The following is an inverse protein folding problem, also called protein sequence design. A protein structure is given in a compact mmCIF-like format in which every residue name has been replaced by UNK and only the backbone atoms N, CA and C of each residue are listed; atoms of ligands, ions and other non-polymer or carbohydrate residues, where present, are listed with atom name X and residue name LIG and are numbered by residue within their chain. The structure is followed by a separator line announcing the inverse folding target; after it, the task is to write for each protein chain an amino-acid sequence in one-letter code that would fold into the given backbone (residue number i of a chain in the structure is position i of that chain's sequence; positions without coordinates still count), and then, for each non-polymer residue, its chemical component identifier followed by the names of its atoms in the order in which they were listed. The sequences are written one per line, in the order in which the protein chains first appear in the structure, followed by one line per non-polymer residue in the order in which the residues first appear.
data_IF_532504639187
#
_entry.id   IF_532504639187
#
_cell.length_a   1.000
_cell.length_b   1.000
_cell.length_c   1.000
_cell.angle_alpha   90.00
_cell.angle_beta   90.00
_cell.angle_gamma   90.00
#
_symmetry.space_group_name_H-M   'P 1'
#
loop_
_entity.id
_entity.type
_entity.pdbx_description
1 polymer ?
#
# COMPACT_ATOMS: atom_id res chain seq x y z
N UNK A 1 -3.32 16.28 45.66
CA UNK A 1 -2.74 14.92 44.72
C UNK A 1 -2.80 15.66 43.18
N UNK A 2 -1.92 15.87 42.44
CA UNK A 2 -2.40 16.77 40.82
C UNK A 2 -1.89 15.63 40.07
N UNK A 3 -2.58 14.98 39.37
CA UNK A 3 -2.60 14.40 37.81
C UNK A 3 -2.89 14.95 36.54
N UNK A 4 -1.87 15.78 35.78
CA UNK A 4 -1.61 16.09 34.44
C UNK A 4 -0.61 15.61 33.80
N UNK A 5 -1.31 14.30 33.22
CA UNK A 5 -0.71 13.85 32.03
C UNK A 5 -0.13 14.70 30.80
N UNK A 6 0.86 15.06 30.41
CA UNK A 6 1.01 15.86 29.69
C UNK A 6 1.51 14.77 28.47
N UNK A 7 0.82 15.33 27.11
CA UNK A 7 1.11 14.64 25.77
C UNK A 7 2.49 15.70 25.48
N UNK A 8 3.11 15.17 25.49
CA UNK A 8 4.37 15.72 24.73
C UNK A 8 4.32 16.19 23.15
N UNK A 9 4.72 17.30 23.16
CA UNK A 9 4.14 18.20 21.58
C UNK A 9 2.95 19.47 21.61
N UNK A 10 1.84 18.86 22.04
CA UNK A 10 0.62 19.52 21.97
C UNK A 10 0.39 20.35 23.69
N UNK A 11 0.80 22.07 23.14
CA UNK A 11 0.25 22.84 24.68
C UNK A 11 -1.25 23.56 24.51
N UNK A 12 -1.88 22.60 24.88
CA UNK A 12 -3.48 23.18 25.34
C UNK A 12 -3.52 24.67 25.71
N UNK A 13 -3.96 25.59 24.18
CA UNK A 13 -4.23 27.00 24.44
C UNK A 13 -5.36 27.15 25.93
N UNK A 14 -5.20 27.59 27.12
CA UNK A 14 -5.65 27.95 28.42
C UNK A 14 -6.39 28.64 28.14
N UNK A 15 -6.32 30.13 27.02
CA UNK A 15 -6.98 31.18 26.55
C UNK A 15 -7.75 31.16 25.25
N UNK A 16 -8.76 31.16 24.93
CA UNK A 16 -8.96 31.54 23.15
C UNK A 16 -8.43 32.78 22.76
N UNK A 17 -7.81 32.18 21.57
CA UNK A 17 -6.88 33.08 20.87
C UNK A 17 -8.09 34.31 20.68
N UNK A 18 -8.13 35.71 20.74
CA UNK A 18 -8.90 37.16 20.98
C UNK A 18 -9.17 37.06 19.61
N UNK A 19 -8.31 36.62 18.86
CA UNK A 19 -8.62 36.39 16.90
C UNK A 19 -9.28 35.75 16.39
N UNK A 20 -9.33 34.83 17.36
CA UNK A 20 -11.06 33.67 17.07
C UNK A 20 -12.23 34.26 17.21
N UNK A 21 -12.53 34.25 15.80
CA UNK A 21 -14.00 34.88 16.00
C UNK A 21 -14.76 33.76 16.15
N UNK A 22 -15.80 34.07 16.98
CA UNK A 22 -16.96 32.68 17.57
C UNK A 22 -17.54 31.66 16.39
N UNK A 23 -17.19 31.03 15.99
CA UNK A 23 -17.91 29.89 15.02
C UNK A 23 -19.03 30.59 14.23
N UNK A 24 -20.18 30.89 15.30
CA UNK A 24 -21.29 32.04 14.26
C UNK A 24 -20.83 32.94 13.88
N UNK A 25 -19.45 33.83 14.14
CA UNK A 25 -19.73 35.11 13.29
C UNK A 25 -18.92 34.74 12.19
N UNK A 26 -18.22 33.86 11.92
CA UNK A 26 -17.50 33.23 11.16
C UNK A 26 -18.34 32.66 10.05
N UNK A 27 -19.39 32.01 10.56
CA UNK A 27 -20.26 31.38 9.71
C UNK A 27 -20.80 32.33 8.91
N UNK A 28 -21.45 33.62 9.58
CA UNK A 28 -22.38 34.80 9.43
C UNK A 28 -21.35 35.17 8.36
N UNK A 29 -19.96 35.74 8.29
CA UNK A 29 -19.52 36.35 7.47
C UNK A 29 -19.09 35.75 6.69
N UNK A 30 -18.43 34.74 6.20
CA UNK A 30 -19.19 33.78 5.03
C UNK A 30 -20.39 33.65 4.30
N UNK A 31 -21.54 33.21 5.08
CA UNK A 31 -23.08 33.64 4.65
C UNK A 31 -23.09 34.72 4.00
N UNK A 32 -22.90 36.12 4.30
CA UNK A 32 -22.48 37.49 3.85
C UNK A 32 -21.78 37.49 2.45
N UNK A 33 -20.73 36.61 2.79
CA UNK A 33 -19.50 36.70 1.49
C UNK A 33 -20.47 35.81 0.70
N UNK A 34 -21.59 35.09 0.31
CA UNK A 34 -22.11 34.86 -0.79
C UNK A 34 -22.05 32.53 -0.91
N UNK A 35 -21.50 32.89 0.60
CA UNK A 35 -20.92 31.17 0.41
C UNK A 35 -22.66 30.82 1.39
N UNK A 36 -23.04 29.84 0.81
CA UNK A 36 -24.53 29.85 1.39
C UNK A 36 -24.35 28.76 2.49
N UNK A 37 -24.69 28.94 3.86
CA UNK A 37 -24.80 28.88 4.82
C UNK A 37 -26.22 27.53 4.52
N UNK A 38 -25.70 26.29 5.07
CA UNK A 38 -26.38 25.32 4.59
C UNK A 38 -27.60 25.06 5.64
N UNK A 39 -29.27 25.66 4.48
CA UNK A 39 -30.32 25.67 5.31
C UNK A 39 -30.98 24.21 5.27
N UNK A 40 -30.17 22.95 4.75
CA UNK A 40 -30.35 21.52 5.20
C UNK A 40 -29.20 20.93 6.02
N UNK A 41 -29.72 19.79 6.84
CA UNK A 41 -28.93 19.46 7.77
C UNK A 41 -27.94 18.50 6.73
N UNK A 42 -26.66 19.11 7.80
CA UNK A 42 -25.28 18.36 6.61
C UNK A 42 -25.09 17.08 6.77
N UNK A 43 -25.47 16.36 7.09
CA UNK A 43 -25.49 15.18 6.93
C UNK A 43 -25.79 14.27 5.68
N UNK A 44 -27.04 15.39 5.03
CA UNK A 44 -27.63 14.86 4.04
C UNK A 44 -26.34 15.04 2.38
N UNK A 45 -25.84 16.04 2.79
CA UNK A 45 -24.95 16.62 1.78
C UNK A 45 -23.77 15.81 1.65
N UNK A 46 -23.16 15.47 2.18
CA UNK A 46 -22.04 14.26 2.56
C UNK A 46 -22.51 12.86 2.03
N UNK A 47 -24.01 12.91 2.62
CA UNK A 47 -24.36 11.59 2.13
C UNK A 47 -24.53 11.41 0.27
N UNK A 48 -25.12 12.41 -0.21
CA UNK A 48 -25.64 12.74 -1.78
C UNK A 48 -24.07 12.38 -2.37
N UNK A 49 -22.73 13.38 -1.61
CA UNK A 49 -21.64 13.30 -2.40
C UNK A 49 -21.06 11.83 -2.28
N UNK A 50 -21.42 11.23 -1.26
CA UNK A 50 -20.84 9.57 -1.15
C UNK A 50 -21.38 8.59 -2.21
N UNK A 51 -22.61 8.80 -2.17
CA UNK A 51 -23.35 8.09 -3.27
C UNK A 51 -22.80 8.30 -4.49
N UNK A 52 -22.63 9.15 -4.77
CA UNK A 52 -22.35 10.04 -6.34
C UNK A 52 -20.99 9.55 -6.26
N UNK A 53 -19.88 9.26 -5.50
CA UNK A 53 -18.41 8.95 -5.70
C UNK A 53 -18.97 7.35 -5.78
N UNK A 54 -19.58 6.65 -5.21
CA UNK A 54 -19.46 4.88 -5.08
C UNK A 54 -20.48 4.96 -6.33
N UNK A 55 -21.22 5.77 -6.78
CA UNK A 55 -21.89 5.45 -8.13
C UNK A 55 -20.85 5.67 -9.34
N UNK A 56 -20.14 6.19 -9.43
CA UNK A 56 -18.94 7.17 -10.13
C UNK A 56 -18.24 5.66 -10.26
N UNK A 57 -17.50 5.31 -9.13
CA UNK A 57 -16.85 4.22 -8.90
C UNK A 57 -16.91 2.84 -9.21
N UNK A 58 -18.64 2.75 -9.28
CA UNK A 58 -19.11 1.62 -9.76
C UNK A 58 -19.64 1.48 -11.68
N UNK A 59 -19.86 2.35 -11.96
CA UNK A 59 -19.97 2.75 -13.44
C UNK A 59 -18.60 2.19 -13.97
N UNK A 60 -17.61 2.91 -13.71
CA UNK A 60 -15.59 2.76 -13.87
C UNK A 60 -15.54 1.16 -13.54
N UNK A 61 -16.09 0.42 -12.67
CA UNK A 61 -16.26 -1.05 -12.61
C UNK A 61 -16.40 -2.08 -13.63
N UNK A 62 -17.93 -1.63 -14.72
CA UNK A 62 -18.01 -2.46 -15.86
C UNK A 62 -17.02 -2.19 -16.65
N UNK A 63 -15.99 -2.41 -16.96
CA UNK A 63 -15.04 -2.76 -17.56
C UNK A 63 -13.66 -3.54 -17.54
N UNK A 64 -13.74 -4.27 -16.50
CA UNK A 64 -13.07 -5.71 -16.44
C UNK A 64 -13.63 -6.88 -16.70
N UNK A 65 -13.35 -7.26 -18.08
CA UNK A 65 -13.37 -8.45 -18.47
C UNK A 65 -12.17 -8.28 -19.48
N UNK A 66 -11.10 -9.53 -19.38
CA UNK A 66 -9.78 -9.42 -19.98
C UNK A 66 -9.93 -9.47 -21.35
N UNK A 67 -8.97 -8.28 -21.76
CA UNK A 67 -8.51 -8.27 -23.35
C UNK A 67 -7.02 -8.22 -22.71
N UNK A 68 -6.58 -9.58 -23.14
CA UNK A 68 -5.15 -10.23 -23.20
C UNK A 68 -4.51 -9.35 -24.35
N UNK A 69 -3.73 -8.07 -23.95
CA UNK A 69 -2.27 -7.99 -24.16
C UNK A 69 -1.31 -7.18 -23.72
N UNK A 70 -0.36 -7.97 -23.05
CA UNK A 70 1.06 -7.25 -22.90
C UNK A 70 1.32 -5.88 -21.74
N UNK A 71 0.24 -5.83 -20.66
CA UNK A 71 0.06 -5.09 -19.48
C UNK A 71 1.36 -5.88 -19.19
N UNK A 72 2.60 -5.09 -18.90
CA UNK A 72 4.08 -5.77 -17.73
C UNK A 72 3.53 -5.88 -16.39
N UNK A 73 3.50 -6.86 -15.63
CA UNK A 73 3.27 -6.74 -14.24
C UNK A 73 3.80 -5.72 -13.58
N UNK A 74 2.88 -5.05 -12.67
CA UNK A 74 3.12 -3.95 -11.72
C UNK A 74 3.94 -4.75 -10.50
N UNK A 75 4.77 -3.82 -9.98
CA UNK A 75 5.10 -4.32 -8.74
C UNK A 75 4.17 -4.15 -7.54
N UNK A 76 3.46 -4.05 -7.38
CA UNK A 76 1.91 -4.70 -6.26
C UNK A 76 1.43 -5.71 -6.76
N UNK A 77 1.09 -6.60 -8.23
CA UNK A 77 1.07 -7.70 -7.98
C UNK A 77 2.23 -8.32 -7.23
N UNK A 78 3.28 -8.69 -7.78
CA UNK A 78 4.48 -9.08 -7.30
C UNK A 78 4.52 -9.09 -5.86
N UNK A 79 4.24 -8.05 -5.45
CA UNK A 79 4.04 -7.83 -3.87
C UNK A 79 3.03 -8.88 -2.99
N UNK A 80 1.57 -8.84 -3.82
CA UNK A 80 0.54 -9.51 -3.16
C UNK A 80 1.36 -10.69 -3.30
N UNK A 81 1.75 -11.26 -4.76
CA UNK A 81 1.60 -13.10 -4.71
C UNK A 81 2.44 -13.10 -3.19
N UNK A 82 3.65 -12.56 -2.97
CA UNK A 82 4.44 -12.69 -1.62
C UNK A 82 3.73 -12.51 -0.20
N UNK A 83 2.84 -12.24 -0.36
CA UNK A 83 1.54 -11.63 1.04
C UNK A 83 0.79 -12.29 0.79
N UNK A 84 0.71 -13.03 -0.26
CA UNK A 84 -0.23 -14.55 -0.28
C UNK A 84 0.72 -15.61 0.38
N UNK A 85 1.67 -15.85 0.46
CA UNK A 85 2.89 -16.81 0.50
C UNK A 85 3.15 -16.60 2.20
N UNK A 86 3.42 -15.77 2.37
CA UNK A 86 3.35 -14.91 3.90
C UNK A 86 2.43 -15.25 4.82
N UNK A 87 1.35 -15.51 4.32
CA UNK A 87 0.35 -15.53 5.47
C UNK A 87 -0.22 -16.91 5.07
N UNK A 88 0.75 -18.16 4.37
CA UNK A 88 0.33 -19.14 4.14
C UNK A 88 -0.97 -18.99 2.93
N UNK A 89 -1.30 -18.36 2.28
CA UNK A 89 -2.55 -19.01 1.19
C UNK A 89 -2.55 -19.21 0.39
N UNK A 90 -0.68 -19.06 -0.39
CA UNK A 90 -0.08 -19.23 -1.33
C UNK A 90 1.28 -20.28 -0.69
N UNK A 91 1.22 -21.45 -1.89
CA UNK A 91 2.44 -22.46 -1.79
C UNK A 91 4.03 -21.85 -2.13
N UNK A 92 4.55 -21.40 -1.56
CA UNK A 92 6.34 -21.53 -1.53
C UNK A 92 6.93 -22.04 -1.82
N UNK A 93 7.93 -22.30 -2.69
CA UNK A 93 9.07 -23.21 -3.02
C UNK A 93 10.44 -23.00 -3.81
N UNK A 94 11.59 -23.44 -3.70
CA UNK A 94 12.59 -22.77 -4.04
C UNK A 94 12.50 -23.72 -5.61
N UNK A 95 13.37 -23.04 -6.60
CA UNK A 95 13.51 -23.43 -8.13
C UNK A 95 14.53 -23.85 -8.07
N UNK A 96 15.89 -23.51 -7.48
CA UNK A 96 17.05 -23.99 -7.67
C UNK A 96 17.69 -24.76 -6.74
N UNK A 97 18.75 -25.71 -6.41
CA UNK A 97 19.32 -26.83 -5.54
C UNK A 97 19.65 -25.80 -4.10
N UNK A 98 20.77 -24.71 -4.27
CA UNK A 98 21.28 -24.17 -3.53
C UNK A 98 20.23 -23.59 -2.07
N UNK A 99 20.47 -23.64 -1.13
CA UNK A 99 19.48 -23.29 -0.01
C UNK A 99 19.60 -21.53 0.56
N UNK A 100 18.93 -21.08 0.69
CA UNK A 100 19.04 -19.15 1.47
C UNK A 100 20.90 -19.09 1.81
N UNK A 101 21.06 -19.90 3.11
CA UNK A 101 21.94 -19.73 3.55
C UNK A 101 23.14 -20.37 2.95
N UNK A 102 23.73 -20.78 2.28
CA UNK A 102 24.65 -21.23 0.90
C UNK A 102 24.86 -20.02 -0.48
N UNK A 103 23.84 -19.17 -0.57
CA UNK A 103 24.05 -18.22 -1.56
C UNK A 103 24.42 -16.68 -0.47
N UNK A 104 25.48 -16.94 -0.36
CA UNK A 104 25.66 -15.78 1.01
C UNK A 104 25.34 -14.37 0.11
N UNK A 105 25.60 -14.43 -0.72
CA UNK A 105 24.70 -13.09 -1.60
C UNK A 105 24.64 -13.63 -3.22
N UNK A 106 23.55 -13.44 -3.98
CA UNK A 106 22.87 -13.45 -5.31
C UNK A 106 21.53 -13.87 -4.88
N UNK A 107 21.26 -13.93 -6.88
CA UNK A 107 19.64 -14.42 -6.80
C UNK A 107 19.40 -15.22 -5.76
N UNK A 108 18.14 -15.54 -5.16
CA UNK A 108 17.30 -17.13 -5.24
C UNK A 108 16.24 -16.81 -5.86
N UNK A 109 15.66 -17.90 -6.15
CA UNK A 109 14.86 -18.52 -7.54
C UNK A 109 13.33 -18.75 -6.73
N UNK A 110 12.59 -18.19 -6.26
CA UNK A 110 11.56 -18.93 -6.08
C UNK A 110 9.57 -19.63 -6.83
N UNK A 111 9.48 -20.40 -6.48
CA UNK A 111 8.10 -20.32 -7.32
C UNK A 111 6.76 -20.17 -5.96
N UNK A 112 6.18 -19.35 -6.31
CA UNK A 112 4.98 -19.33 -5.69
C UNK A 112 3.55 -19.43 -6.53
N UNK A 113 2.90 -20.90 -6.59
CA UNK A 113 2.02 -21.20 -7.10
C UNK A 113 1.78 -21.01 -8.64
N UNK A 114 3.23 -21.59 -9.06
CA UNK A 114 3.42 -20.95 -10.46
C UNK A 114 4.18 -19.33 -10.77
N UNK A 115 3.95 -18.43 -9.65
CA UNK A 115 4.56 -17.26 -10.19
C UNK A 115 5.97 -17.77 -10.11
N UNK A 116 6.83 -17.36 -11.12
CA UNK A 116 8.75 -17.62 -10.74
C UNK A 116 9.19 -15.91 -10.44
N UNK A 117 9.54 -15.94 -9.22
CA UNK A 117 10.30 -14.29 -8.71
C UNK A 117 11.54 -14.94 -8.30
N UNK A 118 12.67 -14.03 -8.74
CA UNK A 118 14.09 -13.94 -8.21
C UNK A 118 14.34 -12.56 -7.01
N UNK A 119 14.35 -12.69 -6.56
CA UNK A 119 15.47 -12.15 -5.26
C UNK A 119 16.45 -12.16 -5.01
N UNK A 120 17.33 -10.97 -4.27
CA UNK A 120 18.29 -10.65 -4.24
C UNK A 120 18.87 -11.00 -2.70
N UNK A 121 19.67 -11.96 -2.15
CA UNK A 121 20.24 -11.82 -0.98
C UNK A 121 21.57 -11.61 -0.79
N UNK A 122 21.12 -10.23 0.23
CA UNK A 122 22.52 -9.34 0.16
C UNK A 122 23.42 -9.99 2.04
N UNK A 123 24.31 -10.35 2.03
CA UNK A 123 25.11 -10.89 3.24
C UNK A 123 23.96 -11.65 4.07
N UNK A 124 23.32 -12.49 3.88
CA UNK A 124 21.97 -13.40 4.49
C UNK A 124 20.83 -12.54 4.99
N UNK A 125 20.83 -11.28 4.20
CA UNK A 125 19.28 -10.21 3.97
C UNK A 125 18.67 -10.32 2.77
N UNK A 126 17.16 -10.30 2.65
CA UNK A 126 16.11 -10.07 1.99
C UNK A 126 16.41 -8.32 1.54
N UNK A 127 17.03 -8.39 0.55
CA UNK A 127 17.50 -7.09 -0.09
C UNK A 127 16.25 -6.09 -0.97
N UNK A 128 16.08 -6.80 -2.73
CA UNK A 128 15.06 -6.37 -3.19
C UNK A 128 14.68 -7.60 -4.16
N UNK A 129 13.56 -7.37 -4.94
CA UNK A 129 13.32 -8.32 -5.68
C UNK A 129 13.55 -7.66 -7.37
N UNK A 130 14.62 -8.75 -7.93
CA UNK A 130 14.96 -8.40 -9.29
C UNK A 130 14.00 -8.95 -10.67
N UNK A 131 13.09 -9.50 -10.56
CA UNK A 131 12.11 -10.06 -11.05
C UNK A 131 10.91 -10.68 -10.98
N UNK A 132 9.96 -10.74 -11.22
CA UNK A 132 8.50 -11.57 -11.37
C UNK A 132 8.07 -11.96 -12.27
N UNK A 133 7.64 -13.17 -12.55
CA UNK A 133 6.69 -13.63 -13.63
C UNK A 133 5.61 -14.35 -13.27
N UNK A 134 4.28 -14.12 -13.94
CA UNK A 134 3.05 -14.49 -13.76
C UNK A 134 3.17 -16.01 -14.41
N UNK A 135 2.14 -16.71 -13.91
CA UNK A 135 2.08 -18.15 -14.77
C UNK A 135 1.87 -17.77 -16.01
N UNK A 136 0.63 -16.63 -16.70
CA UNK A 136 0.65 -16.36 -17.74
C UNK A 136 1.81 -15.78 -18.62
N UNK A 137 2.85 -15.37 -18.55
CA UNK A 137 3.93 -15.26 -18.48
C UNK A 137 4.39 -13.57 -18.72
N UNK A 138 3.18 -12.44 -17.74
CA UNK A 138 3.86 -11.26 -18.02
C UNK A 138 5.15 -11.29 -16.59
N UNK A 139 5.69 -10.34 -17.24
CA UNK A 139 7.19 -10.17 -16.45
C UNK A 139 6.48 -8.55 -15.64
N UNK A 140 7.68 -8.51 -14.65
CA UNK A 140 7.98 -7.15 -13.67
C UNK A 140 9.91 -7.82 -14.12
N UNK A 141 9.85 -6.70 -14.46
CA UNK A 141 11.85 -6.60 -13.74
C UNK A 141 12.08 -5.15 -12.92
N UNK A 142 13.21 -5.81 -12.28
CA UNK A 142 13.84 -4.20 -11.59
C UNK A 142 14.50 -2.93 -12.50
N UNK A 143 15.17 -3.35 -13.50
CA UNK A 143 16.01 -2.93 -14.92
C UNK A 143 14.45 -2.47 -15.86
N UNK A 144 13.95 -2.98 -15.58
CA UNK A 144 12.32 -2.25 -17.01
C UNK A 144 12.27 -0.51 -17.12
N UNK A 145 13.69 0.07 -16.77
CA UNK A 145 13.41 2.12 -16.50
C UNK A 145 12.12 2.51 -16.55
N UNK A 146 11.18 2.02 -15.82
CA UNK A 146 9.83 2.57 -15.45
C UNK A 146 10.33 3.33 -14.38
N UNK A 147 9.90 4.66 -14.49
CA UNK A 147 9.76 5.72 -13.46
C UNK A 147 9.03 5.33 -12.49
N UNK A 148 8.26 4.48 -12.24
CA UNK A 148 7.18 4.00 -11.14
C UNK A 148 7.71 2.49 -10.47
N UNK A 149 9.55 2.31 -10.53
CA UNK A 149 10.27 0.95 -9.96
C UNK A 149 10.08 0.88 -8.99
N UNK A 150 9.26 0.97 -8.09
CA UNK A 150 9.12 0.41 -6.39
C UNK A 150 9.52 -1.00 -6.82
N UNK A 151 10.56 -1.13 -5.80
CA UNK A 151 10.58 -2.46 -5.54
C UNK A 151 9.58 -3.24 -4.70
N UNK A 152 8.94 -4.53 -5.34
CA UNK A 152 8.17 -5.37 -4.83
C UNK A 152 8.09 -5.61 -3.51
N UNK A 153 9.04 -5.97 -2.75
CA UNK A 153 10.08 -6.04 -1.06
C UNK A 153 9.72 -4.66 -0.65
N UNK A 154 10.18 -3.76 -1.29
CA UNK A 154 9.62 -2.06 -0.39
C UNK A 154 8.70 -1.57 0.13
N UNK A 155 7.61 -2.25 -1.00
CA UNK A 155 6.31 -2.42 -0.71
C UNK A 155 5.53 -3.36 0.45
N UNK A 156 6.22 -3.95 1.26
CA UNK A 156 6.29 -4.47 2.14
C UNK A 156 6.23 -4.14 3.73
N UNK A 157 5.66 -3.93 4.31
CA UNK A 157 5.88 -3.63 5.87
C UNK A 157 6.70 -3.83 6.49
N UNK A 158 7.33 -3.60 7.84
CA UNK A 158 8.31 -4.60 8.17
C UNK A 158 8.32 -5.76 8.51
N UNK A 159 6.74 -5.85 8.98
CA UNK A 159 6.72 -7.44 9.58
C UNK A 159 6.47 -8.48 8.40
N UNK A 160 5.89 -7.92 7.45
CA UNK A 160 5.66 -8.60 6.14
C UNK A 160 7.42 -9.33 5.66
N UNK A 161 8.08 -8.48 5.59
CA UNK A 161 9.28 -8.06 4.91
C UNK A 161 10.41 -9.61 6.07
N UNK A 162 10.09 -9.06 7.36
CA UNK A 162 10.91 -10.16 7.97
C UNK A 162 10.17 -11.70 7.83
N UNK A 163 8.99 -11.55 8.01
CA UNK A 163 8.42 -12.94 7.45
C UNK A 163 8.86 -13.66 6.42
N UNK A 164 8.87 -12.67 5.31
CA UNK A 164 9.40 -13.46 4.44
C UNK A 164 11.02 -13.82 3.97
N UNK A 165 11.65 -13.01 4.18
CA UNK A 165 12.96 -13.17 4.98
C UNK A 165 13.03 -14.78 5.69
N UNK A 166 12.28 -15.16 6.52
CA UNK A 166 11.67 -16.53 7.44
C UNK A 166 11.80 -17.55 6.69
N UNK A 167 10.50 -17.23 5.72
CA UNK A 167 10.19 -18.27 5.07
C UNK A 167 11.18 -18.72 4.17
N UNK A 168 12.04 -17.92 3.31
CA UNK A 168 13.15 -18.02 2.94
C UNK A 168 14.10 -19.13 3.20
N UNK A 169 14.44 -18.46 4.37
CA UNK A 169 15.88 -19.26 5.62
C UNK A 169 15.22 -20.91 5.26
N UNK A 170 13.85 -21.15 5.20
CA UNK A 170 12.86 -22.33 5.67
C UNK A 170 13.05 -23.19 3.80
N UNK A 171 13.67 -23.06 3.08
CA UNK A 171 13.59 -23.76 1.57
C UNK A 171 15.10 -24.32 0.93
#
# INVERSE_FOLDING_TARGET
MDTTRRVPGWAYQKVRDPERLLIEERAEALSAAGYPLPDDDPTMYAEQRLKEARASARSSQVGSFSENTAAELSAREVSQVLREAIFGRSVMSKVGHESWDKIYAGHFQINVDGWEISIYNDCDQLDYCEQGVSPEGRRWSFDSGNRFGTDPIALLSTWEHQALEQLLKTL
#
